data_IF_764492087479
#
_entry.id   IF_764492087479
#
_cell.length_a   1.000
_cell.length_b   1.000
_cell.length_c   1.000
_cell.angle_alpha   90.00
_cell.angle_beta   90.00
_cell.angle_gamma   90.00
#
_symmetry.space_group_name_H-M   'P 1'
#
loop_
_entity.id
_entity.type
_entity.pdbx_description
1 polymer ?
#
# COMPACT_ATOMS: atom_id res chain seq x y z
N UNK A 1 -37.84 -39.29 -20.68
CA UNK A 1 -38.86 -39.57 -19.55
C UNK A 1 -39.04 -37.15 -19.19
N UNK A 2 -40.70 -37.55 -19.79
CA UNK A 2 -40.81 -35.84 -19.06
C UNK A 2 -41.09 -35.39 -17.67
N UNK A 3 -40.82 -34.37 -17.42
CA UNK A 3 -41.46 -33.85 -16.34
C UNK A 3 -40.99 -32.48 -16.52
N UNK A 4 -42.27 -31.51 -16.86
CA UNK A 4 -42.17 -30.01 -17.21
C UNK A 4 -42.11 -29.36 -15.68
N UNK A 5 -41.92 -28.12 -15.64
CA UNK A 5 -42.34 -27.63 -14.02
C UNK A 5 -43.76 -26.57 -14.20
N UNK A 6 -44.36 -26.27 -12.97
CA UNK A 6 -45.48 -26.05 -13.00
C UNK A 6 -45.27 -24.53 -12.66
N UNK A 7 -46.30 -23.36 -13.18
CA UNK A 7 -46.01 -22.23 -12.95
C UNK A 7 -47.34 -21.97 -12.18
N UNK A 8 -46.57 -20.80 -10.90
CA UNK A 8 -47.83 -20.71 -10.36
C UNK A 8 -47.82 -19.12 -10.64
N UNK A 9 -48.89 -18.38 -10.36
CA UNK A 9 -48.98 -16.83 -11.36
C UNK A 9 -49.96 -16.74 -9.75
N UNK A 10 -49.41 -15.72 -9.47
CA UNK A 10 -49.88 -15.04 -8.42
C UNK A 10 -50.35 -13.37 -8.88
N UNK A 11 -51.63 -12.95 -9.16
CA UNK A 11 -52.27 -11.95 -9.56
C UNK A 11 -53.01 -11.30 -8.37
N UNK A 12 -51.69 -10.39 -8.27
CA UNK A 12 -52.28 -8.75 -7.29
C UNK A 12 -53.15 -7.94 -7.44
N UNK A 13 -54.40 -7.79 -7.42
CA UNK A 13 -55.30 -6.95 -8.12
C UNK A 13 -54.99 -5.58 -7.56
N UNK A 14 -54.71 -4.79 -8.63
CA UNK A 14 -54.63 -2.61 -8.48
C UNK A 14 -56.74 -3.07 -7.75
N UNK A 15 -56.09 -1.99 -6.52
CA UNK A 15 -57.72 -1.32 -6.32
C UNK A 15 -57.43 0.39 -6.63
N UNK A 16 -57.91 0.81 -7.45
CA UNK A 16 -58.09 2.58 -7.87
C UNK A 16 -58.76 3.04 -6.37
N UNK A 17 -58.40 4.23 -5.75
CA UNK A 17 -58.96 4.57 -4.95
C UNK A 17 -58.69 6.27 -5.85
N UNK A 18 -59.89 6.40 -6.24
CA UNK A 18 -59.94 8.26 -6.58
C UNK A 18 -60.53 8.91 -5.40
N UNK A 19 -59.67 10.16 -5.28
CA UNK A 19 -59.73 11.12 -4.50
C UNK A 19 -60.33 11.90 -5.31
N UNK A 20 -61.12 12.67 -5.44
CA UNK A 20 -61.39 13.84 -5.88
C UNK A 20 -60.63 14.91 -4.78
N UNK A 21 -59.89 16.04 -5.07
CA UNK A 21 -59.73 17.11 -4.29
C UNK A 21 -59.93 17.86 -5.19
N UNK A 22 -60.87 18.79 -4.78
CA UNK A 22 -61.23 20.54 -5.09
C UNK A 22 -59.86 21.31 -5.34
N UNK A 23 -59.20 21.79 -6.26
CA UNK A 23 -58.73 23.09 -6.42
C UNK A 23 -59.24 24.08 -6.60
N UNK A 24 -59.03 25.09 -5.16
CA UNK A 24 -58.89 26.25 -5.01
C UNK A 24 -57.87 26.97 -5.35
N UNK A 25 -57.61 27.76 -6.21
CA UNK A 25 -56.46 28.44 -6.79
C UNK A 25 -56.16 29.31 -5.56
N UNK A 26 -54.53 29.48 -5.54
CA UNK A 26 -54.02 30.30 -4.43
C UNK A 26 -54.07 32.36 -4.96
N UNK A 27 -54.44 32.48 -4.02
CA UNK A 27 -54.87 34.20 -4.14
C UNK A 27 -53.36 34.52 -4.38
N UNK A 28 -52.58 35.14 -5.12
CA UNK A 28 -51.80 36.32 -4.85
C UNK A 28 -51.33 37.06 -3.71
N UNK A 29 -50.86 36.26 -2.71
CA UNK A 29 -49.80 36.98 -1.45
C UNK A 29 -49.30 37.18 -1.66
N UNK A 30 -48.41 38.38 -1.67
CA UNK A 30 -46.95 39.01 -1.45
C UNK A 30 -45.78 38.22 -1.11
N UNK A 31 -44.88 38.24 -1.86
CA UNK A 31 -43.49 37.93 -1.96
C UNK A 31 -43.27 38.03 -0.32
N UNK A 32 -42.67 37.05 0.96
CA UNK A 32 -42.21 37.56 1.82
C UNK A 32 -40.40 37.96 1.70
N UNK A 33 -40.49 39.15 2.49
CA UNK A 33 -39.01 39.76 2.38
C UNK A 33 -38.05 38.80 2.43
N UNK A 34 -36.99 38.84 1.78
CA UNK A 34 -35.73 38.11 1.74
C UNK A 34 -35.04 38.12 3.49
N UNK A 35 -35.69 36.31 3.54
CA UNK A 35 -35.23 35.95 5.11
C UNK A 35 -34.19 36.19 4.97
N UNK A 36 -33.17 36.83 6.44
CA UNK A 36 -31.82 36.16 6.89
C UNK A 36 -31.26 35.19 6.53
N UNK A 37 -30.37 34.81 5.50
CA UNK A 37 -29.93 33.64 5.05
C UNK A 37 -29.30 33.22 6.66
N UNK A 38 -29.61 31.62 6.77
CA UNK A 38 -28.91 30.87 8.05
C UNK A 38 -27.72 31.25 8.38
N UNK A 39 -27.14 31.56 9.46
CA UNK A 39 -25.75 31.67 9.19
C UNK A 39 -24.78 30.26 8.61
N UNK A 40 -24.46 30.96 7.65
CA UNK A 40 -23.77 30.25 7.10
C UNK A 40 -22.56 29.28 7.94
N UNK A 41 -21.74 28.07 7.77
CA UNK A 41 -21.59 27.60 8.87
C UNK A 41 -19.99 27.81 8.16
N UNK A 42 -19.26 28.42 9.64
CA UNK A 42 -17.74 29.15 9.46
C UNK A 42 -16.91 28.17 9.23
N UNK A 43 -15.71 28.56 8.90
CA UNK A 43 -14.38 27.76 8.32
C UNK A 43 -14.61 26.54 9.71
N UNK A 44 -14.24 27.10 10.95
CA UNK A 44 -14.06 26.18 11.98
C UNK A 44 -15.00 25.44 12.89
N UNK A 45 -16.08 25.78 12.27
CA UNK A 45 -17.15 24.64 12.50
C UNK A 45 -17.19 23.61 11.21
N UNK A 46 -17.30 23.97 10.03
CA UNK A 46 -16.55 23.42 8.90
C UNK A 46 -15.93 22.39 9.64
N UNK A 47 -14.47 22.25 9.93
CA UNK A 47 -13.35 21.64 10.29
C UNK A 47 -14.21 20.67 11.54
N UNK A 48 -14.46 21.55 12.28
CA UNK A 48 -14.86 21.14 13.63
C UNK A 48 -16.18 19.49 13.49
N UNK A 49 -16.45 19.63 12.47
CA UNK A 49 -17.94 18.67 12.05
C UNK A 49 -17.08 17.72 10.94
N UNK A 50 -16.38 18.34 10.01
CA UNK A 50 -15.07 16.99 9.50
C UNK A 50 -14.84 16.12 10.15
N UNK A 51 -14.18 16.91 10.98
CA UNK A 51 -13.04 15.75 12.08
C UNK A 51 -14.11 15.29 13.13
N UNK A 52 -15.20 15.40 13.06
CA UNK A 52 -16.29 14.67 14.13
C UNK A 52 -16.75 13.16 13.29
N UNK A 53 -17.35 13.89 11.72
CA UNK A 53 -17.32 12.63 11.06
C UNK A 53 -16.71 11.90 10.50
N UNK A 54 -15.04 11.97 10.46
CA UNK A 54 -14.63 11.38 10.14
C UNK A 54 -13.94 10.38 11.02
N UNK A 55 -13.73 10.64 12.53
CA UNK A 55 -13.81 9.89 13.94
C UNK A 55 -15.03 8.52 13.77
N UNK A 56 -15.85 9.09 13.85
CA UNK A 56 -17.01 8.50 13.50
C UNK A 56 -17.11 7.14 12.37
N UNK A 57 -16.85 7.58 11.39
CA UNK A 57 -16.33 7.07 9.77
C UNK A 57 -15.37 5.59 10.28
N UNK A 58 -14.04 6.18 10.68
CA UNK A 58 -13.13 5.84 10.56
C UNK A 58 -12.54 4.17 10.75
N UNK A 59 -13.32 3.40 12.27
CA UNK A 59 -13.43 2.45 12.55
C UNK A 59 -14.07 1.41 11.39
N UNK A 60 -15.16 1.81 10.69
CA UNK A 60 -15.76 1.39 9.60
C UNK A 60 -15.07 0.70 8.65
N UNK A 61 -14.62 1.75 7.86
CA UNK A 61 -13.71 1.89 6.87
C UNK A 61 -11.89 1.25 7.26
N UNK A 62 -11.18 1.25 8.56
CA UNK A 62 -10.47 0.77 8.72
C UNK A 62 -10.83 -1.13 8.83
N UNK A 63 -11.65 -1.43 9.72
CA UNK A 63 -12.53 -2.89 9.61
C UNK A 63 -12.35 -3.71 8.23
N UNK A 64 -13.37 -3.04 7.28
CA UNK A 64 -13.46 -3.24 6.29
C UNK A 64 -12.21 -3.68 5.41
N UNK A 65 -10.92 -2.61 4.83
CA UNK A 65 -9.63 -3.34 4.57
C UNK A 65 -9.18 -3.88 5.57
N UNK A 66 -9.33 -3.86 6.88
CA UNK A 66 -8.17 -4.76 7.51
C UNK A 66 -8.90 -6.26 7.43
N UNK A 67 -10.73 -6.57 7.14
CA UNK A 67 -11.17 -7.94 6.56
C UNK A 67 -10.36 -8.06 5.36
N UNK A 68 -10.51 -7.44 4.77
CA UNK A 68 -9.98 -7.12 2.98
C UNK A 68 -8.74 -8.00 2.72
N UNK A 69 -7.88 -7.75 3.87
CA UNK A 69 -6.03 -7.53 3.63
C UNK A 69 -5.94 -8.91 4.74
N UNK A 70 -6.76 -9.83 5.59
CA UNK A 70 -6.24 -10.68 6.63
C UNK A 70 -7.38 -11.63 6.43
N UNK A 71 -8.45 -11.52 5.50
CA UNK A 71 -9.60 -12.97 5.25
C UNK A 71 -10.10 -12.63 3.98
N UNK A 72 -9.14 -12.88 3.15
CA UNK A 72 -9.24 -12.83 1.25
C UNK A 72 -10.37 -14.11 0.78
N UNK A 73 -11.92 -13.07 0.24
CA UNK A 73 -12.61 -13.52 -0.37
C UNK A 73 -13.33 -12.45 -0.70
N UNK A 74 -14.12 -13.09 -1.80
CA UNK A 74 -15.32 -12.51 -2.67
C UNK A 74 -16.31 -11.75 -1.68
N UNK A 75 -16.11 -11.91 -0.43
CA UNK A 75 -17.40 -11.01 0.81
C UNK A 75 -16.64 -10.16 1.54
N UNK A 76 -15.79 -10.57 1.62
CA UNK A 76 -14.50 -9.75 2.01
C UNK A 76 -14.46 -8.65 1.39
N UNK A 77 -13.86 -8.75 0.03
CA UNK A 77 -13.64 -7.84 -0.87
C UNK A 77 -14.45 -6.90 -1.55
N UNK A 78 -15.52 -7.24 -1.50
CA UNK A 78 -17.17 -6.34 -1.78
C UNK A 78 -17.38 -5.87 -0.85
N UNK A 79 -17.59 -5.83 0.69
CA UNK A 79 -17.36 -5.14 1.82
C UNK A 79 -16.29 -4.06 1.59
N UNK A 80 -15.23 -4.53 1.59
CA UNK A 80 -14.29 -3.50 1.85
C UNK A 80 -14.15 -2.14 0.54
N UNK A 81 -14.91 -2.66 -0.87
CA UNK A 81 -15.26 -1.87 -1.56
C UNK A 81 -16.56 -1.20 -1.68
N UNK A 82 -17.09 -1.66 -1.32
CA UNK A 82 -18.33 -0.55 -0.60
C UNK A 82 -18.02 0.52 0.38
N UNK A 83 -16.78 0.30 1.32
CA UNK A 83 -16.75 1.04 2.03
C UNK A 83 -15.90 1.68 1.75
N UNK A 84 -14.79 1.56 1.04
CA UNK A 84 -13.83 2.58 0.37
C UNK A 84 -14.76 3.59 -0.87
N UNK A 85 -15.90 2.77 -1.29
CA UNK A 85 -17.05 3.91 -1.84
C UNK A 85 -17.53 4.67 -1.49
N UNK A 86 -17.71 4.34 -0.49
CA UNK A 86 -18.73 5.59 0.63
C UNK A 86 -17.49 6.62 0.88
N UNK A 87 -16.60 6.07 1.51
CA UNK A 87 -15.34 7.09 2.09
C UNK A 87 -15.24 7.89 0.73
N UNK A 88 -14.72 7.36 -0.19
CA UNK A 88 -14.52 8.57 -1.40
C UNK A 88 -15.32 9.70 -1.85
N UNK A 89 -16.83 9.47 -1.79
CA UNK A 89 -17.82 9.83 -1.86
C UNK A 89 -18.05 11.07 -0.54
N UNK A 90 -18.03 10.31 0.62
CA UNK A 90 -17.66 11.52 1.28
C UNK A 90 -16.75 12.49 1.54
N UNK A 91 -15.42 11.97 1.35
CA UNK A 91 -13.93 12.92 1.23
C UNK A 91 -14.13 13.70 0.09
N UNK A 92 -14.38 13.32 -1.13
CA UNK A 92 -14.70 14.53 -2.10
C UNK A 92 -15.28 15.14 -1.90
N UNK A 93 -16.75 15.08 -1.13
CA UNK A 93 -17.64 15.95 -0.77
C UNK A 93 -17.38 17.09 -0.21
N UNK A 94 -16.11 16.67 1.27
CA UNK A 94 -15.39 17.54 2.37
C UNK A 94 -14.78 18.13 1.27
N UNK A 95 -14.08 17.93 0.30
CA UNK A 95 -12.87 18.23 -0.46
C UNK A 95 -13.62 19.47 -1.37
N UNK A 96 -14.67 19.40 -1.73
CA UNK A 96 -15.92 20.21 -2.72
C UNK A 96 -16.10 21.31 -2.21
N UNK A 97 -16.13 21.57 -0.36
CA UNK A 97 -16.94 22.26 0.15
C UNK A 97 -15.81 22.79 1.07
N UNK A 98 -14.78 22.74 1.49
CA UNK A 98 -13.49 22.65 1.65
C UNK A 98 -13.03 24.08 0.81
N UNK A 99 -13.15 23.84 -0.59
CA UNK A 99 -12.87 25.08 -1.66
C UNK A 99 -13.65 26.14 -1.39
N UNK A 100 -15.04 26.15 -0.30
CA UNK A 100 -15.66 27.57 -0.80
C UNK A 100 -15.24 28.18 0.66
N UNK A 101 -14.29 28.13 1.47
CA UNK A 101 -13.12 28.45 2.52
C UNK A 101 -12.23 28.98 2.31
N UNK A 102 -11.75 29.27 1.10
CA UNK A 102 -10.22 29.80 0.41
C UNK A 102 -10.40 31.42 0.66
N UNK A 103 -9.15 31.70 1.02
CA UNK A 103 -9.19 33.64 1.45
C UNK A 103 -10.57 33.60 2.25
N UNK A 104 -11.27 33.38 3.31
CA UNK A 104 -11.70 33.73 4.35
C UNK A 104 -11.13 33.66 5.34
N UNK A 105 -11.67 34.49 6.42
CA UNK A 105 -10.81 34.55 7.69
C UNK A 105 -10.99 32.99 8.76
N UNK A 106 -10.38 33.10 9.17
CA UNK A 106 -10.32 31.71 9.72
C UNK A 106 -8.90 31.16 10.72
N UNK A 107 -8.72 30.38 12.06
CA UNK A 107 -7.71 30.55 12.75
C UNK A 107 -6.73 29.63 12.06
N UNK A 108 -5.32 29.87 11.91
CA UNK A 108 -4.25 29.03 11.24
C UNK A 108 -4.56 27.42 11.40
N UNK A 109 -4.95 27.22 12.80
CA UNK A 109 -4.83 25.50 12.53
C UNK A 109 -6.20 25.00 11.91
N UNK A 110 -7.52 25.86 11.63
CA UNK A 110 -8.79 25.57 11.00
C UNK A 110 -7.96 25.69 9.57
N UNK A 111 -7.09 26.52 8.89
CA UNK A 111 -6.67 26.75 7.54
C UNK A 111 -5.62 25.60 7.08
N UNK A 112 -4.83 24.86 8.45
CA UNK A 112 -4.18 24.14 8.38
C UNK A 112 -4.48 22.78 7.80
N UNK A 113 -5.64 22.59 8.33
CA UNK A 113 -6.59 21.45 8.73
C UNK A 113 -7.40 21.36 7.51
N UNK A 114 -8.22 22.65 6.57
CA UNK A 114 -8.38 22.56 5.53
C UNK A 114 -7.66 22.13 4.62
N UNK A 115 -6.13 22.75 4.54
CA UNK A 115 -5.04 22.29 3.37
C UNK A 115 -5.16 20.66 3.42
N UNK A 116 -4.80 19.93 4.73
CA UNK A 116 -4.69 18.78 4.95
C UNK A 116 -5.79 18.39 4.23
N UNK A 117 -6.82 18.46 4.50
CA UNK A 117 -8.14 17.48 4.11
C UNK A 117 -8.02 17.45 2.64
N UNK A 118 -7.75 18.66 1.63
CA UNK A 118 -7.38 18.57 0.91
C UNK A 118 -6.09 17.41 -0.28
N UNK A 119 -5.67 17.37 0.78
CA UNK A 119 -4.73 16.70 0.69
C UNK A 119 -4.73 15.17 0.91
N UNK A 120 -5.91 14.76 1.25
CA UNK A 120 -6.57 13.42 1.49
C UNK A 120 -6.53 12.25 0.61
N UNK A 121 -6.11 12.78 -0.84
CA UNK A 121 -6.21 12.27 -2.37
C UNK A 121 -4.85 12.51 -2.95
N UNK A 122 -4.15 11.49 -3.00
CA UNK A 122 -2.97 11.33 -3.85
C UNK A 122 -3.35 10.99 -5.32
N UNK A 123 -4.48 10.83 -5.52
CA UNK A 123 -5.18 11.05 -6.84
C UNK A 123 -6.15 12.24 -7.41
N UNK A 124 -6.20 13.32 -7.28
CA UNK A 124 -6.81 14.62 -7.31
C UNK A 124 -7.71 14.03 -8.77
N UNK A 125 -9.24 14.13 -8.33
CA UNK A 125 -9.93 13.99 -9.47
C UNK A 125 -10.77 14.87 -10.27
N UNK A 126 -10.75 15.32 -11.52
CA UNK A 126 -11.80 16.29 -12.15
C UNK A 126 -13.22 16.26 -11.43
N UNK A 127 -13.93 17.28 -11.43
CA UNK A 127 -14.97 17.36 -11.46
C UNK A 127 -16.49 16.75 -12.08
N UNK A 128 -15.66 16.64 -13.35
CA UNK A 128 -16.53 16.17 -14.59
C UNK A 128 -16.62 14.48 -14.30
N UNK A 129 -17.55 14.11 -14.67
CA UNK A 129 -18.43 12.87 -14.03
C UNK A 129 -17.51 11.97 -15.05
N UNK A 130 -16.98 11.98 -16.38
CA UNK A 130 -16.82 11.44 -17.13
C UNK A 130 -15.12 11.12 -17.36
N UNK A 131 -14.37 12.03 -16.94
CA UNK A 131 -13.32 12.09 -16.57
C UNK A 131 -12.90 11.94 -14.93
N UNK A 132 -13.54 12.01 -14.19
CA UNK A 132 -13.39 11.02 -13.20
C UNK A 132 -13.50 9.79 -13.61
N UNK A 133 -14.37 9.06 -14.23
CA UNK A 133 -14.48 7.41 -14.41
C UNK A 133 -13.27 7.44 -15.39
N UNK A 134 -12.78 8.18 -16.29
CA UNK A 134 -12.04 8.15 -17.42
C UNK A 134 -10.63 7.33 -16.45
N UNK A 135 -10.42 8.53 -15.48
CA UNK A 135 -9.09 8.28 -14.67
C UNK A 135 -9.55 6.89 -13.63
N UNK A 136 -10.23 6.89 -13.16
CA UNK A 136 -10.64 5.84 -12.28
C UNK A 136 -10.30 4.46 -12.94
N UNK A 137 -10.70 4.23 -14.34
CA UNK A 137 -10.16 3.03 -15.72
C UNK A 137 -8.91 3.35 -15.59
N UNK A 138 -8.52 4.03 -16.15
CA UNK A 138 -6.93 3.98 -16.66
C UNK A 138 -6.10 3.90 -15.03
N UNK A 139 -6.41 4.35 -13.89
CA UNK A 139 -5.49 4.08 -12.79
C UNK A 139 -5.79 2.36 -12.69
N UNK A 140 -7.06 1.75 -12.71
CA UNK A 140 -6.99 0.15 -12.40
C UNK A 140 -6.55 -0.43 -13.64
N UNK A 141 -6.61 -0.16 -14.54
CA UNK A 141 -5.57 -1.10 -15.93
C UNK A 141 -4.74 -0.55 -15.60
N UNK A 142 -3.62 0.28 -15.03
CA UNK A 142 -2.14 0.69 -15.50
C UNK A 142 -2.03 -0.55 -13.84
N UNK A 143 -2.06 -0.25 -12.95
CA UNK A 143 -2.59 -1.15 -11.42
C UNK A 143 -2.68 -2.67 -12.09
N UNK A 144 -3.51 -3.03 -12.63
CA UNK A 144 -3.65 -4.58 -13.34
C UNK A 144 -2.14 -4.62 -14.13
N UNK A 145 -1.88 -3.96 -15.08
CA UNK A 145 -0.95 -4.28 -16.30
C UNK A 145 0.12 -4.69 -15.32
N UNK A 146 0.45 -3.82 -14.18
CA UNK A 146 1.93 -3.97 -13.65
C UNK A 146 1.66 -5.28 -12.32
N UNK A 147 0.56 -5.28 -11.85
CA UNK A 147 0.44 -6.42 -11.01
C UNK A 147 0.01 -7.66 -11.38
N UNK A 148 -0.49 -8.29 -12.49
CA UNK A 148 -0.61 -9.18 -13.87
C UNK A 148 0.84 -9.19 -14.57
N UNK A 149 1.42 -8.42 -14.61
CA UNK A 149 2.34 -8.54 -15.81
C UNK A 149 3.49 -9.78 -15.42
N UNK A 150 4.18 -10.40 -16.43
CA UNK A 150 4.40 -11.66 -16.95
C UNK A 150 5.75 -11.12 -17.98
N UNK A 151 6.89 -11.63 -18.05
CA UNK A 151 8.08 -11.86 -18.88
C UNK A 151 8.24 -13.25 -19.18
N UNK A 152 8.11 -13.28 -20.65
CA UNK A 152 8.13 -14.99 -21.28
C UNK A 152 9.48 -14.76 -22.35
N UNK A 153 10.52 -15.68 -21.98
CA UNK A 153 11.17 -16.03 -23.21
C UNK A 153 10.70 -16.70 -24.45
N UNK A 154 9.57 -17.09 -24.09
CA UNK A 154 8.69 -17.99 -25.13
C UNK A 154 7.26 -17.86 -25.07
N UNK A 155 6.60 -16.83 -25.68
CA UNK A 155 4.74 -16.57 -25.28
C UNK A 155 4.70 -17.83 -25.69
N UNK A 156 4.66 -18.92 -26.39
CA UNK A 156 3.87 -19.75 -26.80
C UNK A 156 4.58 -21.44 -25.51
N UNK A 157 5.35 -20.44 -24.60
CA UNK A 157 5.41 -21.31 -23.85
C UNK A 157 5.42 -20.95 -22.24
N UNK A 158 4.42 -21.33 -21.69
CA UNK A 158 3.69 -20.67 -20.45
C UNK A 158 5.04 -20.83 -19.11
N UNK A 159 5.90 -21.94 -19.13
CA UNK A 159 6.53 -22.41 -18.41
C UNK A 159 7.98 -21.51 -18.57
N UNK A 160 8.23 -20.39 -19.28
CA UNK A 160 8.73 -19.36 -19.27
C UNK A 160 8.19 -18.59 -19.39
N UNK A 161 7.06 -18.28 -18.48
CA UNK A 161 6.49 -16.66 -17.93
C UNK A 161 7.60 -16.50 -16.42
N UNK A 162 7.86 -15.38 -16.28
CA UNK A 162 8.05 -15.33 -15.03
C UNK A 162 7.35 -13.76 -14.78
N UNK A 163 7.34 -13.76 -13.38
CA UNK A 163 6.63 -12.42 -12.59
C UNK A 163 7.74 -11.30 -12.32
N UNK A 164 7.08 -10.07 -11.67
CA UNK A 164 8.36 -9.36 -11.45
C UNK A 164 9.00 -10.03 -10.45
N UNK A 165 8.41 -10.77 -8.91
CA UNK A 165 9.51 -11.09 -7.78
C UNK A 165 10.25 -12.41 -7.79
N UNK A 166 9.99 -13.24 -9.50
CA UNK A 166 10.47 -13.92 -10.04
C UNK A 166 12.03 -13.55 -10.49
N UNK A 167 11.98 -12.09 -11.53
CA UNK A 167 12.40 -11.41 -12.26
C UNK A 167 13.59 -10.65 -10.77
N UNK A 168 12.99 -10.26 -9.81
CA UNK A 168 13.80 -9.26 -8.64
C UNK A 168 14.55 -10.58 -7.86
N UNK A 169 14.70 -11.35 -7.67
CA UNK A 169 15.20 -12.92 -7.25
C UNK A 169 16.65 -13.27 -8.15
N UNK A 170 16.14 -12.68 -9.53
CA UNK A 170 17.74 -13.34 -10.16
C UNK A 170 18.52 -11.87 -10.28
N UNK A 171 17.70 -10.92 -10.28
CA UNK A 171 18.83 -9.61 -10.11
C UNK A 171 19.27 -9.46 -8.30
N UNK A 172 18.59 -10.43 -7.75
CA UNK A 172 19.20 -9.59 -6.24
C UNK A 172 20.30 -10.96 -6.40
N UNK A 173 20.35 -12.54 -6.38
CA UNK A 173 20.42 -13.59 -6.38
C UNK A 173 22.03 -13.93 -7.66
N UNK A 174 22.13 -13.41 -8.61
CA UNK A 174 22.62 -14.01 -9.68
C UNK A 174 23.90 -12.71 -9.91
N UNK A 175 24.60 -13.97 -10.60
CA UNK A 175 26.23 -12.93 -10.86
C UNK A 175 26.10 -13.21 -12.36
N UNK A 176 25.34 -13.76 -12.83
CA UNK A 176 25.19 -14.22 -14.47
C UNK A 176 24.86 -12.95 -15.45
N UNK A 177 25.69 -12.30 -16.37
CA UNK A 177 25.47 -11.07 -16.37
C UNK A 177 24.21 -10.65 -17.54
N UNK A 178 23.88 -11.91 -18.13
CA UNK A 178 22.88 -11.99 -19.58
C UNK A 178 21.46 -12.47 -19.00
N UNK A 179 21.65 -13.20 -18.05
CA UNK A 179 20.43 -13.23 -17.07
C UNK A 179 20.09 -12.24 -16.55
N UNK A 180 20.83 -11.25 -15.73
CA UNK A 180 20.78 -9.98 -15.06
C UNK A 180 20.13 -9.04 -16.37
N UNK A 181 20.73 -8.82 -17.22
CA UNK A 181 20.27 -7.88 -18.31
C UNK A 181 18.76 -8.12 -18.89
N UNK A 182 18.57 -9.81 -19.08
CA UNK A 182 17.41 -10.47 -19.47
C UNK A 182 16.28 -10.06 -18.41
N UNK A 183 16.04 -10.34 -17.50
CA UNK A 183 15.42 -10.10 -16.03
C UNK A 183 14.83 -8.61 -16.25
N UNK A 184 15.88 -7.97 -16.59
CA UNK A 184 15.61 -6.28 -16.45
C UNK A 184 15.00 -5.71 -17.78
N UNK A 185 15.37 -5.84 -19.15
CA UNK A 185 14.99 -5.46 -20.15
C UNK A 185 13.70 -5.96 -20.58
N UNK A 186 13.30 -7.53 -20.24
CA UNK A 186 11.92 -8.12 -19.93
C UNK A 186 11.00 -7.56 -19.15
N UNK A 187 11.35 -6.78 -17.74
CA UNK A 187 10.21 -6.33 -16.82
C UNK A 187 9.89 -5.09 -17.64
N UNK A 188 10.82 -4.31 -17.88
CA UNK A 188 10.86 -2.97 -18.57
C UNK A 188 9.83 -3.22 -19.62
N UNK A 189 10.37 -4.20 -20.93
CA UNK A 189 9.15 -4.10 -21.62
C UNK A 189 7.67 -4.44 -22.00
N UNK A 190 7.74 -4.94 -20.81
CA UNK A 190 6.29 -5.91 -20.03
C UNK A 190 5.61 -4.45 -19.77
N UNK A 191 6.06 -3.32 -18.93
CA UNK A 191 5.34 -1.82 -18.45
C UNK A 191 5.03 -1.08 -19.22
N UNK A 192 6.00 -1.07 -20.42
CA UNK A 192 6.49 0.01 -21.62
C UNK A 192 5.17 0.73 -22.51
N UNK A 193 3.91 -0.61 -22.47
CA UNK A 193 3.00 -0.22 -22.42
C UNK A 193 1.94 0.46 -22.00
N UNK A 194 2.36 0.85 -20.81
CA UNK A 194 1.25 1.32 -20.11
C UNK A 194 1.69 3.08 -20.18
N UNK A 195 2.70 3.46 -21.01
CA UNK A 195 3.05 5.04 -21.25
C UNK A 195 2.08 5.57 -21.95
N UNK A 196 1.37 5.61 -22.38
CA UNK A 196 0.38 6.13 -22.82
C UNK A 196 -0.84 6.70 -21.86
N UNK A 197 -1.33 5.46 -21.15
CA UNK A 197 -2.49 5.69 -20.05
C UNK A 197 -1.86 6.34 -18.99
N UNK A 198 -0.46 6.65 -18.63
CA UNK A 198 -0.01 7.12 -17.64
C UNK A 198 0.12 8.74 -17.78
N UNK A 199 0.55 8.98 -19.24
CA UNK A 199 0.96 10.52 -20.14
C UNK A 199 -1.03 10.90 -19.75
N UNK A 200 -2.00 10.15 -19.85
CA UNK A 200 -3.14 10.73 -20.01
C UNK A 200 -3.69 10.48 -18.25
N UNK A 201 -3.20 9.64 -17.74
CA UNK A 201 -3.77 10.00 -16.23
C UNK A 201 -2.84 11.57 -15.50
N UNK A 202 -1.46 11.84 -16.38
CA UNK A 202 -1.06 12.90 -15.42
C UNK A 202 -1.75 13.88 -15.73
N UNK A 203 -2.92 14.23 -16.90
CA UNK A 203 -3.48 15.01 -17.68
C UNK A 203 -4.52 15.09 -16.21
N UNK A 204 -5.31 14.79 -16.57
CA UNK A 204 -6.38 14.15 -15.69
C UNK A 204 -6.05 14.75 -13.97
N UNK A 205 -5.10 14.14 -13.37
CA UNK A 205 -4.61 13.92 -12.37
C UNK A 205 -4.78 15.76 -12.05
N UNK A 206 -3.74 16.22 -13.04
CA UNK A 206 -3.24 17.80 -12.65
C UNK A 206 -4.53 18.82 -13.14
N UNK A 207 -5.52 18.10 -13.85
CA UNK A 207 -6.63 18.70 -14.20
C UNK A 207 -7.34 19.07 -12.81
N UNK A 208 -8.06 17.83 -11.84
CA UNK A 208 -8.26 17.69 -10.90
C UNK A 208 -7.94 18.60 -9.54
N UNK A 209 -6.39 18.65 -9.48
CA UNK A 209 -5.47 19.83 -8.65
C UNK A 209 -6.08 21.39 -8.95
N UNK A 210 -5.87 21.44 -10.28
CA UNK A 210 -6.14 22.79 -10.73
C UNK A 210 -7.68 23.85 -9.75
N UNK A 211 -8.57 22.26 -10.11
CA UNK A 211 -9.87 22.62 -9.75
C UNK A 211 -9.55 22.97 -8.02
N UNK A 212 -8.54 22.13 -6.90
CA UNK A 212 -8.47 21.97 -6.06
C UNK A 212 -7.58 23.36 -5.77
N UNK A 213 -7.61 24.18 -6.50
CA UNK A 213 -6.67 25.68 -6.21
C UNK A 213 -4.98 25.44 -6.29
N UNK A 214 -4.59 24.14 -6.79
CA UNK A 214 -3.05 24.11 -7.41
C UNK A 214 -2.88 24.24 -8.45
N UNK A 215 -1.56 24.77 -8.81
CA UNK A 215 -0.79 24.89 -10.41
C UNK A 215 -1.08 23.46 -11.01
N UNK A 216 -0.52 22.22 -10.40
CA UNK A 216 -0.55 20.79 -10.68
C UNK A 216 -0.58 19.86 -9.39
N UNK A 217 -0.75 18.96 -9.59
CA UNK A 217 -0.64 17.49 -8.94
C UNK A 217 0.95 17.80 -7.74
N UNK A 218 1.99 18.21 -8.76
CA UNK A 218 3.04 18.11 -8.10
C UNK A 218 3.42 19.15 -7.09
N UNK A 219 2.63 20.48 -7.44
CA UNK A 219 2.34 21.16 -6.28
C UNK A 219 1.61 21.10 -5.13
N UNK A 220 0.63 20.51 -5.58
CA UNK A 220 0.10 19.80 -4.29
C UNK A 220 0.43 18.63 -3.45
N UNK A 221 1.44 17.45 -3.88
CA UNK A 221 2.01 16.72 -3.68
C UNK A 221 3.09 17.71 -2.53
N UNK A 222 3.83 18.28 -3.31
CA UNK A 222 4.58 18.80 -2.30
C UNK A 222 3.88 19.46 -1.17
N UNK A 223 3.02 20.45 -1.31
CA UNK A 223 2.60 21.39 -0.60
C UNK A 223 2.38 20.46 0.87
N UNK A 224 2.05 19.75 0.85
CA UNK A 224 1.86 18.39 2.23
C UNK A 224 3.06 18.22 2.86
N UNK A 225 4.71 19.25 2.81
CA UNK A 225 5.50 19.30 3.50
C UNK A 225 5.72 20.84 4.23
N UNK A 226 6.06 20.34 5.35
CA UNK A 226 6.45 21.50 6.72
C UNK A 226 6.47 23.14 5.55
N UNK A 227 6.91 23.53 4.53
CA UNK A 227 7.29 24.26 3.72
C UNK A 227 7.02 24.29 2.77
N UNK A 228 6.96 25.95 2.03
CA UNK A 228 6.72 26.14 0.58
C UNK A 228 6.86 25.09 -0.99
N UNK A 229 6.24 24.84 -1.47
CA UNK A 229 5.81 24.10 -2.72
C UNK A 229 7.20 23.93 -3.33
N UNK A 230 7.63 25.29 -3.65
CA UNK A 230 8.45 25.89 -4.56
C UNK A 230 9.64 25.87 -3.59
N UNK A 231 10.34 25.20 -2.27
CA UNK A 231 11.60 25.24 -1.82
C UNK A 231 11.79 23.93 -1.77
N UNK A 232 10.69 23.02 -1.78
CA UNK A 232 11.29 21.48 -1.80
C UNK A 232 12.57 21.03 -2.78
N UNK A 233 12.10 22.00 -4.07
CA UNK A 233 13.46 21.58 -5.48
C UNK A 233 14.85 22.15 -4.88
N UNK A 234 14.82 23.10 -4.50
CA UNK A 234 16.43 23.74 -3.87
C UNK A 234 16.49 22.94 -2.65
N UNK A 235 15.72 22.66 -1.84
CA UNK A 235 16.30 22.22 -0.44
C UNK A 235 16.92 20.87 -0.72
N UNK A 236 16.23 20.43 -1.87
CA UNK A 236 16.27 18.48 -2.33
C UNK A 236 18.17 18.84 -2.88
N UNK A 237 17.97 19.90 -3.62
CA UNK A 237 19.37 20.01 -4.63
C UNK A 237 20.20 20.17 -3.25
N UNK A 238 19.85 21.36 -2.14
CA UNK A 238 21.21 21.56 -1.39
C UNK A 238 21.47 20.52 -0.64
N UNK A 239 20.27 19.66 -0.41
CA UNK A 239 20.89 17.96 0.28
C UNK A 239 21.68 16.97 -0.47
N UNK A 240 21.58 16.83 -1.73
CA UNK A 240 22.27 16.63 -2.59
C UNK A 240 23.26 16.65 -2.79
N UNK A 241 24.07 18.33 -3.18
CA UNK A 241 25.25 18.83 -3.20
C UNK A 241 26.12 18.23 -1.57
N UNK A 242 25.24 18.46 -0.51
CA UNK A 242 26.16 17.67 0.94
C UNK A 242 26.44 15.78 0.38
N UNK A 243 25.70 15.39 0.12
CA UNK A 243 25.75 13.88 0.46
C UNK A 243 26.78 13.35 -1.03
N UNK A 244 26.49 14.59 -2.28
CA UNK A 244 27.33 14.27 -3.47
C UNK A 244 28.62 13.44 -3.36
N UNK A 245 29.55 14.13 -2.43
CA UNK A 245 30.69 13.87 -2.47
C UNK A 245 31.17 12.16 -2.08
N UNK A 246 30.60 11.58 -0.67
CA UNK A 246 30.45 10.17 -0.15
C UNK A 246 29.93 9.46 -1.46
N UNK A 247 28.41 9.99 -2.18
CA UNK A 247 27.76 8.82 -3.29
C UNK A 247 28.61 8.93 -4.25
N UNK A 248 29.70 9.88 -4.70
CA UNK A 248 30.95 9.69 -6.06
C UNK A 248 31.45 8.94 -5.59
N UNK A 249 32.25 8.76 -4.46
CA UNK A 249 33.36 7.59 -3.93
C UNK A 249 32.44 6.21 -3.75
N UNK A 250 31.55 6.31 -3.20
CA UNK A 250 30.69 5.37 -2.92
C UNK A 250 30.52 3.88 -4.45
N UNK A 251 29.98 5.25 -5.26
CA UNK A 251 29.56 5.01 -7.24
C UNK A 251 30.70 4.26 -7.73
N UNK A 252 32.14 5.14 -7.01
CA UNK A 252 33.37 5.07 -8.35
C UNK A 252 34.02 3.54 -7.12
N UNK A 253 34.08 3.15 -6.15
CA UNK A 253 34.40 1.73 -5.45
C UNK A 253 33.55 0.90 -5.92
N UNK A 254 32.12 0.75 -6.02
CA UNK A 254 31.50 -0.47 -6.30
C UNK A 254 31.59 -0.60 -8.17
N UNK A 255 31.58 0.31 -8.58
CA UNK A 255 31.91 0.34 -10.42
C UNK A 255 33.26 -0.36 -10.54
N UNK A 256 34.17 0.00 -9.60
CA UNK A 256 35.94 -0.76 -9.70
C UNK A 256 35.63 -2.50 -9.26
N UNK A 257 34.64 -2.64 -7.90
CA UNK A 257 34.17 -3.75 -7.44
C UNK A 257 34.05 -4.68 -8.60
N UNK A 258 32.55 -4.25 -10.00
CA UNK A 258 32.12 -4.57 -10.70
C UNK A 258 32.72 -4.83 -11.86
N UNK A 259 33.59 -4.08 -12.44
CA UNK A 259 34.58 -4.03 -13.71
C UNK A 259 35.36 -5.02 -12.99
N UNK A 260 35.81 -5.50 -11.65
CA UNK A 260 36.56 -6.98 -11.80
C UNK A 260 35.77 -7.96 -11.59
N UNK A 261 34.27 -8.01 -11.48
CA UNK A 261 33.35 -9.33 -11.55
C UNK A 261 33.08 -9.47 -13.11
N UNK A 262 32.39 -8.48 -13.89
CA UNK A 262 31.90 -8.50 -15.28
C UNK A 262 33.04 -7.97 -16.53
N UNK A 263 33.84 -7.71 -15.82
CA UNK A 263 35.07 -6.67 -17.07
C UNK A 263 34.17 -4.93 -17.10
N UNK A 264 34.95 -4.08 -17.37
CA UNK A 264 34.73 -2.67 -17.71
C UNK A 264 33.35 -2.65 -18.53
N UNK A 265 33.99 -3.48 -19.90
CA UNK A 265 33.30 -3.08 -20.88
C UNK A 265 31.43 -3.24 -21.28
N UNK A 266 31.58 -4.56 -20.08
CA UNK A 266 30.03 -4.59 -19.56
C UNK A 266 29.46 -3.91 -18.34
N UNK A 267 30.61 -3.76 -16.76
CA UNK A 267 30.19 -3.18 -16.24
C UNK A 267 29.97 -1.51 -16.23
N UNK A 268 30.56 -0.80 -17.11
CA UNK A 268 30.49 0.27 -17.26
C UNK A 268 29.88 0.84 -18.42
N UNK A 269 28.56 2.28 -18.20
CA UNK A 269 27.81 2.48 -19.41
C UNK A 269 28.71 3.86 -19.75
N UNK A 270 28.48 4.54 -20.92
CA UNK A 270 28.69 6.06 -21.34
C UNK A 270 28.55 6.67 -20.38
N UNK A 271 29.89 7.53 -20.19
CA UNK A 271 29.63 8.53 -19.00
C UNK A 271 30.49 7.63 -17.78
N UNK A 272 30.86 6.66 -17.70
CA UNK A 272 31.35 5.66 -16.77
C UNK A 272 30.36 5.94 -15.69
N UNK A 273 28.91 5.56 -16.17
CA UNK A 273 27.89 5.14 -14.94
C UNK A 273 28.17 3.63 -14.80
N UNK A 274 27.57 2.74 -13.75
CA UNK A 274 27.10 1.03 -13.94
C UNK A 274 26.05 1.12 -14.54
N UNK A 275 26.25 -0.41 -15.40
CA UNK A 275 24.83 -0.87 -15.96
C UNK A 275 23.75 -1.20 -14.89
N UNK A 276 23.03 -0.38 -15.23
CA UNK A 276 21.38 -0.72 -14.20
C UNK A 276 20.98 -2.07 -13.84
N UNK A 277 21.15 -2.92 -14.29
CA UNK A 277 20.71 -4.35 -13.97
C UNK A 277 21.67 -5.03 -13.61
N UNK A 278 22.81 -4.52 -12.91
CA UNK A 278 23.83 -4.78 -12.10
C UNK A 278 23.76 -4.69 -11.05
N UNK A 279 23.07 -3.46 -10.44
CA UNK A 279 22.74 -3.00 -9.24
C UNK A 279 21.63 -3.45 -7.73
N UNK A 280 21.77 -5.12 -8.33
CA UNK A 280 20.98 -5.43 -7.10
C UNK A 280 19.54 -5.44 -6.94
N UNK A 281 18.74 -4.56 -7.97
CA UNK A 281 17.20 -4.91 -7.97
C UNK A 281 17.09 -4.14 -9.14
N UNK A 282 15.20 -3.94 -9.51
CA UNK A 282 14.85 -3.69 -10.46
C UNK A 282 15.13 -2.21 -10.77
N UNK A 283 15.01 -1.28 -9.53
CA UNK A 283 14.59 0.22 -9.89
C UNK A 283 16.53 0.69 -9.27
N UNK A 284 17.29 -0.02 -9.15
CA UNK A 284 18.42 0.26 -9.05
C UNK A 284 19.30 1.39 -7.61
N UNK A 285 18.03 1.53 -6.67
CA UNK A 285 17.91 2.49 -5.46
C UNK A 285 18.58 1.21 -3.86
N UNK A 286 18.82 0.25 -4.18
CA UNK A 286 19.17 -0.46 -2.74
C UNK A 286 20.01 -2.10 -3.50
N UNK A 287 21.38 -1.44 -3.13
CA UNK A 287 22.42 -2.29 -3.00
C UNK A 287 22.72 -2.96 -2.26
N UNK A 288 21.52 -3.50 -1.32
CA UNK A 288 22.40 -3.94 -0.15
C UNK A 288 22.51 -6.02 -0.87
N UNK A 289 21.40 -5.85 -2.11
CA UNK A 289 22.00 -7.92 -2.76
C UNK A 289 23.89 -8.00 -3.77
N UNK A 290 24.27 -6.79 -3.23
CA UNK A 290 25.43 -6.46 -4.04
C UNK A 290 26.44 -6.78 -2.96
N UNK A 291 25.95 -7.26 -1.29
CA UNK A 291 26.82 -7.40 -0.56
C UNK A 291 28.31 -7.53 -0.22
N UNK A 292 28.11 -9.15 -1.00
CA UNK A 292 29.08 -9.84 -1.20
C UNK A 292 30.00 -9.98 -2.22
N UNK A 293 29.67 -8.62 -3.01
CA UNK A 293 31.14 -8.28 -3.95
C UNK A 293 31.57 -6.60 -3.44
N UNK A 294 30.60 -6.44 -2.80
CA UNK A 294 30.85 -4.80 -2.21
C UNK A 294 31.54 -4.61 -0.80
N UNK A 295 31.46 -5.96 0.20
CA UNK A 295 31.78 -6.16 1.79
C UNK A 295 33.62 -5.10 1.49
N UNK A 296 34.23 -4.17 2.05
CA UNK A 296 35.33 -3.80 1.94
C UNK A 296 36.22 -4.57 2.78
N UNK A 297 36.05 -5.40 3.42
CA UNK A 297 36.40 -6.42 4.48
C UNK A 297 35.98 -7.71 5.39
N UNK A 298 35.90 -8.66 3.94
CA UNK A 298 35.16 -9.65 3.69
C UNK A 298 35.95 -10.65 5.33
N UNK A 299 34.67 -11.22 6.07
CA UNK A 299 34.65 -12.09 7.28
C UNK A 299 34.98 -11.46 8.69
N UNK A 300 35.41 -10.20 8.23
CA UNK A 300 35.63 -8.95 9.26
C UNK A 300 34.63 -8.75 10.74
N UNK A 301 33.53 -8.87 10.24
CA UNK A 301 32.63 -9.21 11.34
C UNK A 301 30.87 -9.65 10.53
N UNK A 302 30.20 -9.80 11.17
CA UNK A 302 28.81 -10.01 10.43
C UNK A 302 27.70 -9.70 11.62
N UNK A 303 26.72 -9.04 11.19
CA UNK A 303 25.32 -8.69 12.03
C UNK A 303 24.00 -9.87 11.50
N UNK A 304 24.65 -10.90 11.28
CA UNK A 304 23.66 -11.88 10.51
C UNK A 304 23.45 -12.61 12.15
N UNK A 305 21.95 -12.31 12.25
CA UNK A 305 21.28 -13.05 13.50
C UNK A 305 20.66 -14.37 13.16
N UNK A 306 20.69 -15.21 11.83
CA UNK A 306 20.00 -16.16 11.52
C UNK A 306 20.40 -16.91 12.29
N UNK A 307 21.64 -17.50 12.47
CA UNK A 307 21.81 -18.71 13.59
C UNK A 307 21.37 -18.49 15.02
N UNK A 308 21.14 -17.14 15.76
CA UNK A 308 20.62 -17.19 16.75
C UNK A 308 19.11 -17.33 16.60
N UNK A 309 18.39 -16.72 15.84
CA UNK A 309 16.86 -17.07 15.48
C UNK A 309 16.80 -18.30 15.13
N UNK A 310 17.66 -19.14 14.45
CA UNK A 310 17.23 -20.50 14.31
C UNK A 310 17.22 -21.39 15.89
N UNK A 311 18.71 -21.07 15.99
CA UNK A 311 19.19 -21.64 17.92
C UNK A 311 17.13 -21.42 18.58
N UNK A 312 16.99 -20.82 18.47
CA UNK A 312 15.81 -19.59 19.28
C UNK A 312 14.09 -20.59 18.64
N UNK A 313 14.16 -20.70 17.70
CA UNK A 313 12.99 -21.39 17.09
C UNK A 313 12.85 -23.32 17.08
N UNK A 314 14.35 -23.90 16.92
CA UNK A 314 14.70 -25.11 17.14
C UNK A 314 14.35 -25.46 18.64
N UNK A 315 14.61 -24.58 19.72
CA UNK A 315 14.40 -24.83 21.46
C UNK A 315 12.60 -24.87 21.69
N UNK A 316 12.56 -23.90 20.35
CA UNK A 316 10.77 -23.82 20.45
C UNK A 316 10.41 -24.60 19.71
N UNK A 317 10.52 -25.83 18.92
CA UNK A 317 10.29 -26.51 18.19
C UNK A 317 10.05 -27.97 19.20
N UNK A 318 11.50 -28.02 20.00
CA UNK A 318 12.01 -29.09 20.62
C UNK A 318 10.81 -28.94 21.60
N UNK A 319 10.51 -28.21 22.31
CA UNK A 319 9.35 -27.97 23.27
C UNK A 319 7.74 -28.42 23.15
N UNK A 320 7.58 -27.61 21.61
CA UNK A 320 6.53 -27.97 21.49
C UNK A 320 6.06 -29.83 21.33
N UNK A 321 7.39 -29.61 20.22
CA UNK A 321 7.11 -31.31 20.33
C UNK A 321 7.12 -32.64 21.04
N UNK A 322 8.07 -32.08 22.26
CA UNK A 322 7.83 -32.72 23.75
C UNK A 322 6.45 -32.61 24.18
N UNK A 323 5.46 -31.70 23.97
CA UNK A 323 3.92 -31.46 24.49
C UNK A 323 3.38 -32.09 23.29
N UNK A 324 3.79 -32.76 22.59
CA UNK A 324 2.94 -32.67 21.53
C UNK A 324 3.03 -34.84 21.23
N UNK A 325 3.78 -35.29 22.19
CA UNK A 325 3.72 -36.74 22.25
C UNK A 325 5.25 -37.45 21.95
N UNK A 326 6.30 -35.94 21.53
CA UNK A 326 7.20 -36.45 21.18
C UNK A 326 7.54 -37.73 19.44
N UNK A 327 8.75 -38.37 19.37
CA UNK A 327 8.51 -39.25 18.41
C UNK A 327 7.52 -40.13 18.60
N UNK A 328 6.28 -39.89 19.21
CA UNK A 328 5.00 -40.68 18.67
C UNK A 328 3.87 -39.82 18.42
N UNK A 329 4.40 -38.70 18.00
CA UNK A 329 3.57 -37.78 17.50
C UNK A 329 2.74 -38.00 16.14
N UNK A 330 1.51 -37.99 15.82
CA UNK A 330 0.81 -38.26 14.58
C UNK A 330 1.16 -36.76 13.47
N UNK A 331 0.91 -36.47 12.73
CA UNK A 331 1.44 -35.77 11.36
C UNK A 331 0.69 -34.41 11.73
N UNK A 332 -0.52 -34.52 12.15
CA UNK A 332 -1.25 -33.11 12.76
C UNK A 332 -0.93 -32.89 14.08
N UNK A 333 -0.44 -33.20 14.87
CA UNK A 333 0.31 -33.15 16.20
C UNK A 333 1.40 -32.50 15.71
N UNK A 334 2.46 -33.18 14.94
CA UNK A 334 3.73 -32.31 14.53
C UNK A 334 3.33 -31.06 14.07
N UNK A 335 2.51 -30.65 12.69
CA UNK A 335 2.11 -29.55 12.16
C UNK A 335 1.81 -28.82 13.15
N UNK A 336 0.51 -29.11 14.39
CA UNK A 336 0.45 -27.80 15.59
C UNK A 336 1.65 -27.72 16.33
N UNK A 337 2.35 -28.27 16.09
CA UNK A 337 3.81 -28.29 17.41
C UNK A 337 5.05 -27.18 16.28
N UNK A 338 4.60 -27.63 15.19
CA UNK A 338 5.87 -26.69 14.27
C UNK A 338 4.72 -24.73 14.19
N UNK A 339 3.44 -25.33 14.23
CA UNK A 339 2.82 -23.76 13.92
C UNK A 339 3.34 -22.88 15.32
N UNK A 340 2.83 -23.67 16.40
CA UNK A 340 3.08 -23.52 18.03
C UNK A 340 4.41 -22.68 18.06
N UNK A 341 5.67 -23.63 17.65
CA UNK A 341 7.34 -22.89 17.92
C UNK A 341 7.03 -21.54 16.29
N UNK A 342 6.39 -21.49 15.65
CA UNK A 342 6.72 -20.31 14.43
C UNK A 342 6.01 -18.72 15.46
N UNK A 343 4.48 -19.16 16.06
CA UNK A 343 3.72 -17.97 16.75
C UNK A 343 4.64 -17.79 18.23
N UNK A 344 5.51 -18.69 18.51
CA UNK A 344 6.22 -18.26 19.76
C UNK A 344 7.63 -17.75 19.49
N UNK A 345 7.73 -18.07 18.58
CA UNK A 345 9.32 -17.03 18.30
C UNK A 345 9.18 -15.93 17.35
N UNK A 346 7.78 -15.79 16.41
CA UNK A 346 7.70 -14.15 16.09
C UNK A 346 6.99 -13.43 17.81
N UNK A 347 6.57 -13.90 18.62
CA UNK A 347 5.85 -13.16 19.47
C UNK A 347 7.19 -12.62 20.57
N UNK A 348 8.50 -13.72 20.63
CA UNK A 348 9.34 -13.25 21.42
C UNK A 348 10.44 -12.73 20.55
N UNK A 349 10.26 -12.42 19.31
CA UNK A 349 10.92 -11.11 18.58
C UNK A 349 10.51 -9.96 18.96
N UNK A 350 9.10 -9.72 18.79
CA UNK A 350 8.46 -8.55 18.93
C UNK A 350 8.26 -8.16 20.44
N UNK A 351 8.68 -9.04 20.82
CA UNK A 351 9.12 -8.50 22.74
C UNK A 351 10.44 -7.93 23.25
N UNK A 352 11.74 -8.80 22.58
CA UNK A 352 12.09 -8.21 22.21
C UNK A 352 12.65 -6.58 21.81
N UNK A 353 11.83 -6.74 20.59
CA UNK A 353 11.85 -5.39 20.16
C UNK A 353 11.28 -4.40 20.76
N UNK A 354 9.96 -4.69 21.70
CA UNK A 354 9.07 -3.78 22.53
C UNK A 354 10.03 -3.65 23.58
N UNK A 355 11.07 -4.19 24.25
CA UNK A 355 11.81 -4.10 25.62
C UNK A 355 12.80 -3.22 25.18
N UNK A 356 13.44 -3.22 23.78
CA UNK A 356 14.47 -2.04 23.04
C UNK A 356 13.22 -0.97 23.15
N UNK A 357 12.23 -0.67 22.65
CA UNK A 357 11.68 0.83 22.41
C UNK A 357 11.20 1.27 23.37
N UNK A 358 11.17 0.46 24.87
CA UNK A 358 10.56 0.86 25.93
C UNK A 358 12.05 1.55 26.68
N UNK A 359 13.10 0.68 26.70
CA UNK A 359 14.40 1.20 27.07
C UNK A 359 15.19 2.50 26.71
N UNK A 360 14.32 2.87 25.09
CA UNK A 360 14.20 4.56 25.00
C UNK A 360 12.96 5.26 25.75
N UNK A 361 12.34 4.94 26.19
CA UNK A 361 11.20 5.38 26.81
C UNK A 361 9.85 5.56 25.98
N UNK A 362 10.04 4.61 24.97
CA UNK A 362 8.47 4.64 24.40
C UNK A 362 7.52 3.72 25.29
N UNK A 363 6.28 4.30 25.17
CA UNK A 363 5.12 3.42 25.59
C UNK A 363 5.34 1.63 25.21
N UNK A 364 4.85 0.58 26.35
CA UNK A 364 4.88 -0.88 25.87
C UNK A 364 3.54 -0.79 24.69
N UNK A 365 3.54 -1.65 23.93
CA UNK A 365 2.77 -1.98 22.91
C UNK A 365 1.25 -2.35 24.02
N UNK A 366 -0.25 -2.13 23.51
CA UNK A 366 -1.17 -2.05 23.85
C UNK A 366 -1.72 -3.44 23.79
N UNK A 367 -2.39 -4.23 24.93
CA UNK A 367 -3.17 -4.84 24.75
C UNK A 367 -3.87 -5.61 23.69
N UNK A 368 -4.43 -4.61 22.76
CA UNK A 368 -5.19 -4.72 21.02
C UNK A 368 -4.13 -5.62 20.60
N UNK A 369 -2.65 -4.97 20.29
CA UNK A 369 -1.32 -5.52 19.37
C UNK A 369 -1.42 -6.64 19.92
N UNK A 370 -1.51 -7.40 21.53
CA UNK A 370 -1.04 -8.73 21.27
C UNK A 370 -2.32 -9.45 21.42
N UNK A 371 -3.48 -9.11 21.17
CA UNK A 371 -4.70 -10.01 21.51
C UNK A 371 -5.25 -10.23 19.66
N UNK A 372 -4.72 -9.23 19.09
CA UNK A 372 -5.22 -9.27 17.63
C UNK A 372 -4.69 -9.19 16.42
N UNK A 373 -3.13 -9.56 16.54
CA UNK A 373 -1.94 -9.41 15.56
C UNK A 373 -1.72 -10.61 14.80
N UNK A 374 -1.71 -10.71 13.80
CA UNK A 374 -1.12 -11.95 12.77
C UNK A 374 -0.32 -12.34 12.96
N UNK A 375 0.52 -12.50 13.72
CA UNK A 375 2.00 -12.67 14.13
C UNK A 375 2.58 -13.69 13.11
N UNK A 376 1.73 -14.67 12.21
CA UNK A 376 2.28 -15.61 11.19
C UNK A 376 1.13 -15.76 10.07
N UNK A 377 1.72 -16.02 9.15
CA UNK A 377 0.47 -16.33 8.04
C UNK A 377 -0.46 -17.11 8.36
N UNK A 378 -1.57 -17.41 8.36
CA UNK A 378 -3.26 -18.18 8.40
C UNK A 378 -2.72 -19.42 7.52
N UNK A 379 -3.25 -20.35 7.68
CA UNK A 379 -3.15 -21.55 6.41
C UNK A 379 -5.02 -22.04 5.77
N UNK A 380 -5.05 -21.14 6.76
CA UNK A 380 -6.79 -21.25 6.61
C UNK A 380 -7.53 -20.68 5.74
N UNK A 381 -6.78 -19.42 5.41
CA UNK A 381 -7.35 -18.71 4.46
C UNK A 381 -6.29 -17.48 3.54
N UNK A 382 -6.42 -16.91 2.58
CA UNK A 382 -5.84 -16.27 2.44
C UNK A 382 -5.32 -14.55 2.83
N UNK A 383 -4.13 -14.35 2.61
CA UNK A 383 -3.83 -13.09 3.67
C UNK A 383 -2.98 -12.48 2.77
N UNK A 384 -3.13 -10.72 3.05
CA UNK A 384 -2.08 -10.19 2.42
C UNK A 384 -0.76 -10.18 3.57
N UNK A 385 -0.02 -11.20 3.06
CA UNK A 385 0.83 -11.33 4.15
C UNK A 385 2.54 -10.62 3.89
N UNK A 386 2.56 -9.01 4.39
CA UNK A 386 3.16 -7.74 4.37
C UNK A 386 3.05 -7.45 6.04
N UNK A 387 4.31 -6.91 6.20
CA UNK A 387 4.41 -6.20 7.45
C UNK A 387 2.98 -5.15 7.42
N UNK A 388 2.24 -5.14 7.74
CA UNK A 388 1.11 -3.67 8.49
C UNK A 388 0.86 -3.42 9.62
N UNK A 389 0.81 -2.07 10.28
CA UNK A 389 0.26 -2.01 11.30
C UNK A 389 -1.01 -0.56 11.05
N UNK A 390 -2.22 -1.35 12.07
CA UNK A 390 -3.19 -0.62 11.54
C UNK A 390 -3.69 0.35 12.67
N UNK A 391 -3.95 0.89 12.33
CA UNK A 391 -4.99 2.01 13.80
C UNK A 391 -6.44 2.09 13.64
N UNK A 392 -6.99 0.79 14.32
CA UNK A 392 -8.07 0.71 13.81
C UNK A 392 -9.11 2.07 14.30
N UNK A 393 -9.17 2.91 15.47
CA UNK A 393 -10.13 3.43 15.60
C UNK A 393 -9.49 4.82 16.54
N UNK A 394 -8.59 5.60 15.71
CA UNK A 394 -7.67 6.46 16.35
C UNK A 394 -7.37 6.39 18.01
N UNK A 395 -7.64 5.51 18.87
CA UNK A 395 -7.39 5.26 20.25
C UNK A 395 -6.83 4.03 20.33
N UNK A 396 -5.68 4.15 19.39
CA UNK A 396 -5.01 2.71 20.28
C UNK A 396 -5.15 1.70 19.93
N UNK A 397 -6.25 1.19 19.39
CA UNK A 397 -6.64 -0.23 19.12
C UNK A 397 -5.54 -0.38 17.92
N UNK A 398 -4.39 -1.08 17.96
CA UNK A 398 -3.20 -1.26 17.01
C UNK A 398 -2.79 -2.43 16.93
N UNK A 399 -3.62 -3.86 15.62
CA UNK A 399 -3.13 -4.59 15.28
C UNK A 399 -2.16 -4.44 14.04
N UNK A 400 -1.25 -5.47 13.86
CA UNK A 400 -0.70 -6.12 12.90
C UNK A 400 -0.65 -7.02 12.03
N UNK A 401 -0.55 -7.10 10.82
CA UNK A 401 -0.55 -8.08 9.95
C UNK A 401 0.67 -8.89 9.51
N UNK A 402 1.03 -9.98 9.68
CA UNK A 402 2.31 -11.01 9.07
C UNK A 402 3.34 -10.00 9.54
N UNK A 403 3.59 -9.47 10.99
CA UNK A 403 5.12 -8.28 11.04
C UNK A 403 6.39 -9.62 10.81
N UNK A 404 6.00 -10.33 10.93
CA UNK A 404 7.37 -11.83 10.63
C UNK A 404 7.01 -12.51 9.57
N UNK A 405 7.89 -12.15 8.44
CA UNK A 405 8.16 -13.34 7.81
C UNK A 405 9.31 -14.35 8.09
N UNK A 406 9.24 -15.44 8.87
CA UNK A 406 10.52 -16.35 9.28
C UNK A 406 10.43 -16.95 8.06
N UNK A 407 11.78 -16.52 6.86
CA UNK A 407 12.23 -17.11 5.66
C UNK A 407 13.43 -18.52 6.11
N UNK A 408 12.67 -19.27 7.02
CA UNK A 408 13.37 -20.07 8.00
C UNK A 408 13.57 -21.96 7.34
N UNK A 409 12.62 -21.85 5.93
CA UNK A 409 12.90 -22.59 5.21
C UNK A 409 13.85 -23.18 4.85
N UNK A 410 15.07 -24.25 5.03
CA UNK A 410 15.96 -24.72 4.53
C UNK A 410 15.63 -24.71 2.67
N UNK A 411 16.01 -24.29 1.78
CA UNK A 411 15.99 -24.47 0.43
C UNK A 411 15.94 -25.72 0.23
N UNK A 412 14.68 -26.41 0.13
CA UNK A 412 14.98 -28.01 -0.68
C UNK A 412 16.06 -28.03 -1.64
N UNK A 413 17.26 -28.45 -1.58
CA UNK A 413 18.29 -29.11 -2.45
C UNK A 413 17.29 -29.52 -3.40
N UNK A 414 17.86 -29.63 -5.14
CA UNK A 414 17.67 -29.91 -6.02
C UNK A 414 17.12 -31.64 -5.82
N UNK A 415 15.22 -32.01 -5.72
CA UNK A 415 15.29 -33.46 -5.89
C UNK A 415 16.40 -34.28 -7.03
N UNK A 416 17.61 -35.35 -6.28
CA UNK A 416 18.33 -35.86 -7.45
C UNK A 416 17.25 -36.98 -7.81
#
# INVERSE_FOLDING_TARGET
>A
MNHRPLLLALAVGAAALTLAACQKEPSKADAPAAGTAAPTETADQFIARVNAEYKALYPEMTSAQWLSSTYINDDSERVAAKANERWLTILNGWIAQAGKYDGQPMSEDTKRQIHLLKLMTSMPAPRDPAKLGELTRIASRMEGAYGSGKYCTDEANPATCRQLGDLEEVLASSRDYDKQLDAWQGWHATTKPMRADYQRFVGLVNEGAKEMGFADAGQMWRSGYDMPPEQIGPETDRLWEQVKPMYEQLHCYARTKLDGTYGKDKAETEGGLIAAHLLGNMWQQDWSNLWDQLEPYPGAGSLDITAALEKQYQANLSGALAKAGGSNANVEALYKAQREAELRTAKQMTERAQDFYVSLGMPALPKSYWDKTQFIKPLDRDVVCHASAWDMNMEGDLPCSCPTRWRGRPRRGPAA
#
